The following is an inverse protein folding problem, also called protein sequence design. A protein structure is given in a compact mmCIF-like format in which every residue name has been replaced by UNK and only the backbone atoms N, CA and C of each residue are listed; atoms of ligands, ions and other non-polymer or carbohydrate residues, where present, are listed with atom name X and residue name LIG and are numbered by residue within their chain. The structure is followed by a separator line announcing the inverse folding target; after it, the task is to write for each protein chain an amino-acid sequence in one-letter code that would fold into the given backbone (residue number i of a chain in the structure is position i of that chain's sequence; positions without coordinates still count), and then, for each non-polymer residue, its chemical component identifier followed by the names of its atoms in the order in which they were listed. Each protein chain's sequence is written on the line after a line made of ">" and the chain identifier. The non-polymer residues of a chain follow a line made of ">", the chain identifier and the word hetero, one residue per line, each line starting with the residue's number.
data_IF_610892506813
#
_entry.id   IF_610892506813
#
_cell.length_a   1.000
_cell.length_b   1.000
_cell.length_c   1.000
_cell.angle_alpha   90.00
_cell.angle_beta   90.00
_cell.angle_gamma   90.00
#
_symmetry.space_group_name_H-M   'P 1'
#
loop_
_entity.id
_entity.type
_entity.pdbx_description
1 polymer ?
#
# COMPACT_ATOMS: atom_id res chain seq x y z
N UNK A 1 -23.57 -72.37 -8.81
CA UNK A 1 -22.14 -72.03 -8.86
C UNK A 1 -22.22 -70.74 -8.69
N UNK A 2 -22.95 -69.73 -9.95
CA UNK A 2 -23.12 -68.70 -10.07
C UNK A 2 -23.62 -67.18 -8.98
N UNK A 3 -24.30 -68.01 -7.86
CA UNK A 3 -24.89 -66.87 -7.05
C UNK A 3 -23.87 -66.31 -5.88
N UNK A 4 -23.31 -67.95 -5.32
CA UNK A 4 -21.90 -67.56 -4.29
C UNK A 4 -20.82 -66.65 -5.05
N UNK A 5 -20.62 -66.86 -5.83
CA UNK A 5 -19.58 -65.43 -6.05
C UNK A 5 -20.39 -64.36 -6.63
N UNK A 6 -21.49 -63.92 -6.19
CA UNK A 6 -21.90 -62.58 -6.91
C UNK A 6 -22.36 -62.01 -5.64
N UNK A 7 -22.15 -62.29 -4.87
CA UNK A 7 -22.19 -61.63 -3.07
C UNK A 7 -21.43 -60.75 -2.72
N UNK A 8 -19.80 -61.71 -2.56
CA UNK A 8 -18.80 -61.18 -2.44
C UNK A 8 -17.88 -59.91 -3.88
N UNK A 9 -19.02 -60.32 -5.05
CA UNK A 9 -18.75 -59.35 -6.14
C UNK A 9 -19.03 -57.85 -5.69
N UNK A 10 -20.52 -58.01 -5.09
CA UNK A 10 -21.27 -56.61 -5.02
C UNK A 10 -21.01 -55.88 -3.78
N UNK A 11 -20.26 -56.48 -2.72
CA UNK A 11 -19.80 -56.33 -1.62
C UNK A 11 -18.54 -55.31 -2.21
N UNK A 12 -17.38 -56.59 -2.88
CA UNK A 12 -16.19 -55.39 -2.88
C UNK A 12 -17.34 -53.92 -4.06
N UNK A 13 -17.74 -54.16 -5.13
CA UNK A 13 -17.79 -52.97 -5.60
C UNK A 13 -18.69 -52.05 -5.24
N UNK A 14 -19.67 -52.29 -3.70
CA UNK A 14 -19.80 -51.40 -2.63
C UNK A 14 -19.04 -50.53 -1.89
N UNK A 15 -18.00 -51.28 -1.69
CA UNK A 15 -16.65 -50.91 -0.77
C UNK A 15 -15.83 -50.28 -1.66
N UNK A 16 -15.66 -50.18 -2.95
CA UNK A 16 -14.99 -49.16 -3.70
C UNK A 16 -16.04 -48.32 -3.81
N UNK A 17 -16.99 -48.23 -3.89
CA UNK A 17 -17.92 -46.75 -4.01
C UNK A 17 -18.19 -46.44 -2.96
N UNK A 18 -17.89 -46.31 -1.88
CA UNK A 18 -17.46 -46.36 -0.37
C UNK A 18 -16.54 -45.53 0.16
N UNK A 19 -15.69 -45.70 -0.63
CA UNK A 19 -13.89 -45.53 -0.61
C UNK A 19 -13.44 -44.47 -1.25
N UNK A 20 -14.67 -44.53 -2.40
CA UNK A 20 -14.41 -43.59 -3.48
C UNK A 20 -15.16 -41.71 -2.99
N UNK A 21 -16.65 -42.56 -2.96
CA UNK A 21 -17.39 -41.17 -2.36
C UNK A 21 -16.80 -40.71 -0.58
N UNK A 22 -16.16 -41.37 0.10
CA UNK A 22 -15.19 -40.76 1.13
C UNK A 22 -13.92 -40.14 0.64
N UNK A 23 -13.32 -40.18 -0.41
CA UNK A 23 -12.46 -40.06 -0.89
C UNK A 23 -12.53 -38.70 -1.68
N UNK A 24 -13.55 -38.65 -2.38
CA UNK A 24 -14.02 -37.25 -2.88
C UNK A 24 -14.15 -35.87 -1.75
N UNK A 25 -15.43 -36.67 -1.29
CA UNK A 25 -15.94 -35.57 0.12
C UNK A 25 -14.55 -35.14 0.76
N UNK A 26 -13.45 -35.57 1.12
CA UNK A 26 -12.42 -35.43 1.89
C UNK A 26 -11.19 -34.93 0.40
N UNK A 27 -11.42 -34.39 -0.60
CA UNK A 27 -10.84 -33.91 -1.34
C UNK A 27 -11.38 -32.57 -1.58
N UNK A 28 -13.04 -32.58 -1.90
CA UNK A 28 -13.86 -31.78 -1.28
C UNK A 28 -13.72 -30.60 -0.58
N UNK A 29 -13.82 -31.50 0.88
CA UNK A 29 -13.24 -30.59 1.68
C UNK A 29 -12.12 -29.99 2.19
N UNK A 30 -10.59 -30.76 1.67
CA UNK A 30 -9.34 -29.93 1.34
C UNK A 30 -9.18 -29.03 0.99
N UNK A 31 -10.32 -28.99 -0.47
CA UNK A 31 -10.32 -28.06 -1.50
C UNK A 31 -10.87 -25.90 -0.90
N UNK A 32 -11.96 -27.15 -0.04
CA UNK A 32 -12.48 -26.03 0.71
C UNK A 32 -12.00 -25.23 2.00
N UNK A 33 -11.41 -26.29 2.19
CA UNK A 33 -10.09 -25.44 3.19
C UNK A 33 -9.12 -24.59 3.08
N UNK A 34 -8.57 -25.36 1.59
CA UNK A 34 -7.37 -24.25 0.92
C UNK A 34 -7.94 -23.13 0.29
N UNK A 35 -8.88 -22.98 -0.27
CA UNK A 35 -9.52 -21.63 -0.26
C UNK A 35 -10.48 -20.66 1.05
N UNK A 36 -10.04 -21.06 1.89
CA UNK A 36 -10.92 -20.76 3.26
C UNK A 36 -9.40 -19.93 3.77
N UNK A 37 -7.96 -20.45 3.75
CA UNK A 37 -7.04 -20.39 4.21
C UNK A 37 -6.77 -18.94 3.40
N UNK A 38 -6.27 -19.38 1.88
CA UNK A 38 -6.07 -18.65 1.05
C UNK A 38 -6.66 -16.97 0.76
N UNK A 39 -8.51 -17.21 1.45
CA UNK A 39 -8.81 -16.01 1.66
C UNK A 39 -8.90 -15.41 2.70
N UNK A 40 -8.57 -16.15 4.04
CA UNK A 40 -7.93 -15.39 5.41
C UNK A 40 -6.47 -14.80 5.39
N UNK A 41 -5.37 -15.70 4.74
CA UNK A 41 -4.52 -14.83 4.75
C UNK A 41 -4.42 -13.60 3.32
N UNK A 42 -5.38 -13.57 2.27
CA UNK A 42 -5.01 -12.59 1.78
C UNK A 42 -5.67 -11.58 2.27
N UNK A 43 -6.72 -11.53 3.16
CA UNK A 43 -7.52 -10.25 3.85
C UNK A 43 -6.55 -10.19 4.97
N UNK A 44 -5.87 -11.08 5.64
CA UNK A 44 -4.94 -10.33 6.97
C UNK A 44 -3.65 -9.77 6.50
N UNK A 45 -3.23 -9.74 5.33
CA UNK A 45 -2.07 -9.28 4.54
C UNK A 45 -2.40 -8.10 3.90
N UNK A 46 -3.32 -8.12 2.96
CA UNK A 46 -4.33 -6.70 2.86
C UNK A 46 -4.11 -5.96 3.64
N UNK A 47 -4.77 -6.25 4.65
CA UNK A 47 -4.81 -5.14 5.88
C UNK A 47 -3.59 -4.54 6.41
N UNK A 48 -2.63 -5.43 6.47
CA UNK A 48 -1.32 -5.55 6.89
C UNK A 48 -0.68 -4.29 6.04
N UNK A 49 -0.51 -5.00 4.84
CA UNK A 49 -0.20 -3.40 3.89
C UNK A 49 -0.92 -1.94 4.10
N UNK A 50 -2.24 -2.23 4.08
CA UNK A 50 -2.87 -1.43 4.30
C UNK A 50 -2.26 -0.62 5.62
N UNK A 51 -1.98 -1.17 6.64
CA UNK A 51 -1.46 -0.49 7.48
C UNK A 51 -0.16 0.04 7.92
N UNK A 52 0.56 -0.53 6.83
CA UNK A 52 2.16 -0.01 6.26
C UNK A 52 1.90 1.02 5.55
N UNK A 53 0.89 1.41 4.53
CA UNK A 53 0.89 2.48 4.13
C UNK A 53 0.36 3.66 5.14
N UNK A 54 -0.53 3.64 5.92
CA UNK A 54 -0.98 3.78 7.14
C UNK A 54 -0.15 4.58 8.02
N UNK A 55 1.05 3.95 8.23
CA UNK A 55 1.88 4.93 9.28
C UNK A 55 2.69 5.60 8.24
N UNK A 56 2.90 5.63 6.74
CA UNK A 56 3.43 6.37 6.07
C UNK A 56 2.35 7.97 6.34
N UNK A 57 1.48 7.84 6.12
CA UNK A 57 -0.27 8.56 6.62
C UNK A 57 0.26 9.46 7.51
N UNK A 58 0.48 8.52 8.96
CA UNK A 58 0.91 9.17 10.18
C UNK A 58 2.08 9.86 10.26
N UNK A 59 3.09 9.95 9.50
CA UNK A 59 4.64 10.92 9.31
C UNK A 59 3.53 12.09 8.77
N UNK A 60 2.78 12.33 7.61
CA UNK A 60 2.75 13.71 6.95
C UNK A 60 1.88 13.98 8.27
N UNK A 61 1.19 13.75 8.31
CA UNK A 61 0.05 13.91 9.53
C UNK A 61 0.85 14.18 10.96
N UNK A 62 1.18 14.03 11.22
CA UNK A 62 2.39 14.88 11.93
C UNK A 62 3.30 16.14 11.76
N UNK A 63 3.47 15.67 10.23
CA UNK A 63 4.37 17.24 10.03
C UNK A 63 3.41 18.41 9.51
N UNK A 64 2.03 18.20 9.38
CA UNK A 64 1.18 18.97 9.33
C UNK A 64 0.87 19.42 10.83
N UNK A 65 0.85 19.19 11.64
CA UNK A 65 0.11 19.04 13.31
C UNK A 65 1.66 19.77 13.54
N UNK A 66 2.46 19.52 13.52
CA UNK A 66 3.35 20.83 14.06
C UNK A 66 3.89 22.00 13.02
N UNK A 67 3.21 21.89 11.52
CA UNK A 67 3.55 23.13 10.91
C UNK A 67 1.78 24.24 11.11
N UNK A 68 0.46 23.61 11.27
CA UNK A 68 -0.38 24.09 12.23
C UNK A 68 0.23 25.11 13.56
N UNK A 69 0.79 24.51 14.00
CA UNK A 69 1.01 24.59 15.79
C UNK A 69 1.84 25.94 15.50
N UNK A 70 2.81 26.19 14.49
CA UNK A 70 3.71 26.94 14.11
C UNK A 70 3.19 28.25 13.18
N UNK A 71 2.00 27.94 13.14
CA UNK A 71 1.86 28.81 11.97
C UNK A 71 2.51 28.95 10.13
N UNK A 72 2.62 27.56 9.90
CA UNK A 72 3.51 27.54 8.86
C UNK A 72 4.78 27.31 8.29
N UNK A 73 5.37 28.18 9.51
CA UNK A 73 7.25 28.46 10.01
C UNK A 73 7.32 26.65 10.30
N UNK A 74 8.19 26.15 9.68
CA UNK A 74 9.59 24.85 9.89
C UNK A 74 10.57 25.51 10.54
N UNK A 75 11.06 25.44 11.72
CA UNK A 75 12.10 25.27 12.47
C UNK A 75 12.82 24.00 12.86
N UNK A 76 13.48 23.75 12.63
CA UNK A 76 14.36 22.56 12.93
C UNK A 76 14.07 21.59 12.23
N UNK A 77 13.55 21.67 11.00
CA UNK A 77 12.43 20.71 10.61
C UNK A 77 13.67 19.47 10.34
N UNK A 78 14.87 19.22 10.10
CA UNK A 78 15.76 18.23 9.72
C UNK A 78 15.23 17.31 11.23
N UNK A 79 16.04 17.97 12.46
CA UNK A 79 15.58 17.02 13.72
C UNK A 79 14.24 16.50 13.87
N UNK A 80 13.10 16.84 13.41
CA UNK A 80 12.00 16.23 13.31
C UNK A 80 12.01 15.31 12.65
N UNK A 81 12.43 15.44 11.41
CA UNK A 81 12.47 14.68 10.53
C UNK A 81 13.43 13.16 10.46
N UNK A 82 14.60 13.16 11.23
CA UNK A 82 15.01 12.54 11.90
C UNK A 82 14.87 11.25 12.96
N UNK A 83 13.78 11.99 13.63
CA UNK A 83 13.11 11.34 14.69
C UNK A 83 11.91 10.29 13.97
N UNK A 84 11.79 10.96 12.83
CA UNK A 84 10.09 10.53 12.45
C UNK A 84 11.03 9.35 11.59
N UNK A 85 11.75 9.96 10.78
CA UNK A 85 11.74 8.77 9.88
C UNK A 85 12.82 7.30 9.86
N UNK A 86 12.30 6.55 9.59
CA UNK A 86 12.02 4.49 9.48
C UNK A 86 12.77 3.95 8.20
N UNK A 87 13.62 2.90 8.31
CA UNK A 87 14.08 1.89 7.69
C UNK A 87 13.16 2.09 6.37
N UNK A 88 12.07 2.09 6.16
CA UNK A 88 11.32 2.08 4.91
C UNK A 88 10.96 3.55 4.70
N UNK A 89 11.17 4.38 5.08
CA UNK A 89 10.66 6.03 4.74
C UNK A 89 11.93 6.53 3.85
N UNK A 90 12.19 6.89 2.55
CA UNK A 90 13.17 7.40 1.62
C UNK A 90 13.10 8.84 2.16
N UNK A 91 12.31 9.26 2.11
CA UNK A 91 12.37 10.76 2.38
C UNK A 91 10.94 11.51 2.73
N UNK A 92 11.15 12.14 3.59
CA UNK A 92 9.87 13.44 4.33
C UNK A 92 10.03 14.96 3.63
N UNK A 93 9.51 15.76 3.24
CA UNK A 93 9.38 16.70 2.50
C UNK A 93 8.25 17.68 2.84
N UNK A 94 8.79 18.97 2.53
CA UNK A 94 7.54 20.04 2.91
C UNK A 94 7.73 20.75 1.20
N UNK A 95 6.37 21.40 0.62
CA UNK A 95 6.23 21.76 -0.36
C UNK A 95 5.12 22.81 -0.69
N UNK A 96 5.96 23.88 0.35
CA UNK A 96 5.25 25.33 0.61
C UNK A 96 4.39 25.88 -1.10
N UNK A 97 3.16 25.88 -1.31
CA UNK A 97 2.64 26.44 -2.52
C UNK A 97 2.54 25.38 -3.87
N UNK A 98 3.05 23.90 -3.05
CA UNK A 98 3.15 22.90 -3.85
C UNK A 98 4.52 23.30 -4.46
N UNK A 99 5.39 23.87 -4.18
CA UNK A 99 6.97 23.85 -4.82
C UNK A 99 7.28 22.57 -3.82
N UNK A 100 7.79 21.54 -3.88
CA UNK A 100 9.39 21.26 -2.94
C UNK A 100 10.27 21.51 -2.29
N UNK A 101 10.52 22.39 -1.37
CA UNK A 101 11.58 23.18 -0.95
C UNK A 101 12.87 22.88 -0.04
N UNK A 102 11.78 21.52 0.95
CA UNK A 102 12.43 21.01 2.05
C UNK A 102 12.49 19.45 1.51
N UNK A 103 13.93 18.97 1.69
CA UNK A 103 13.72 17.51 1.76
C UNK A 103 14.26 17.03 3.02
N UNK A 104 14.18 15.96 3.94
CA UNK A 104 15.22 14.90 4.54
C UNK A 104 14.90 13.60 4.41
N UNK A 105 15.81 13.43 4.40
CA UNK A 105 17.48 13.43 4.05
C UNK A 105 17.58 13.95 3.00
N UNK A 106 18.40 15.30 2.62
CA UNK A 106 18.88 15.86 1.77
C UNK A 106 19.96 14.61 0.37
N UNK A 107 20.54 14.46 0.96
CA UNK A 107 21.50 14.26 -0.17
C UNK A 107 20.77 12.68 -0.65
N UNK A 108 20.93 12.62 -1.98
CA UNK A 108 20.32 11.95 -2.56
C UNK A 108 19.08 12.43 -3.42
N UNK A 109 18.35 12.81 -2.83
CA UNK A 109 17.09 13.55 -3.07
C UNK A 109 16.38 14.78 -3.60
N UNK A 110 18.06 15.59 -3.68
CA UNK A 110 17.96 16.62 -4.40
C UNK A 110 16.70 17.07 -5.25
N UNK A 111 17.15 16.24 -6.74
CA UNK A 111 16.27 16.29 -7.42
C UNK A 111 14.41 15.95 -7.72
N UNK A 112 14.43 16.03 -5.84
CA UNK A 112 12.80 15.72 -5.46
C UNK A 112 12.16 17.12 -5.57
N UNK A 113 13.28 17.92 -5.60
CA UNK A 113 12.93 19.68 -5.61
C UNK A 113 11.98 20.19 -6.56
N UNK A 114 10.76 19.92 -7.20
CA UNK A 114 9.93 19.84 -8.15
C UNK A 114 8.66 21.01 -7.86
N UNK A 115 8.14 21.66 -8.18
CA UNK A 115 7.12 21.96 -8.49
C UNK A 115 5.37 20.92 -8.86
N UNK A 116 5.31 20.29 -8.00
CA UNK A 116 4.32 19.08 -7.50
C UNK A 116 3.13 19.53 -8.34
N UNK A 117 3.02 21.26 -8.86
CA UNK A 117 1.42 21.47 -8.94
C UNK A 117 1.33 21.80 -10.90
N UNK A 118 2.60 21.90 -11.18
CA UNK A 118 3.23 21.87 -12.87
C UNK A 118 3.93 21.27 -13.16
N UNK A 119 4.16 19.83 -12.58
CA UNK A 119 4.58 19.02 -13.26
C UNK A 119 3.48 18.08 -13.75
N UNK A 120 4.49 17.43 -14.70
CA UNK A 120 4.07 16.66 -16.12
C UNK A 120 2.85 15.19 -15.80
N UNK A 121 3.85 14.57 -14.50
CA UNK A 121 3.33 13.44 -14.08
C UNK A 121 2.51 13.46 -12.97
N UNK A 122 2.98 14.75 -12.27
CA UNK A 122 2.38 14.37 -10.77
C UNK A 122 1.22 15.74 -10.37
N UNK A 123 1.24 17.22 -11.41
CA UNK A 123 0.43 18.53 -11.44
C UNK A 123 -1.04 17.62 -11.37
N UNK A 124 -1.43 16.76 -12.57
CA UNK A 124 -3.42 16.72 -12.03
C UNK A 124 -3.15 15.75 -11.06
N UNK A 125 -2.54 15.18 -10.23
CA UNK A 125 -2.93 14.58 -8.86
C UNK A 125 -2.57 15.54 -7.92
N UNK A 126 -1.92 16.17 -7.87
CA UNK A 126 -1.29 17.04 -6.71
C UNK A 126 -2.51 18.09 -6.76
N UNK A 127 -3.12 18.85 -7.78
CA UNK A 127 -3.75 19.28 -7.84
C UNK A 127 -5.28 18.86 -7.59
N UNK A 128 -5.77 17.91 -8.19
CA UNK A 128 -6.43 17.22 -7.20
C UNK A 128 -6.81 16.96 -5.99
N UNK A 129 -5.92 16.51 -5.23
CA UNK A 129 -5.49 16.44 -3.70
C UNK A 129 -5.65 17.58 -3.12
N UNK A 130 -5.14 18.99 -3.47
CA UNK A 130 -5.29 20.29 -3.23
C UNK A 130 -6.97 20.85 -3.17
N UNK A 131 -7.34 20.58 -4.47
CA UNK A 131 -8.76 21.00 -4.64
C UNK A 131 -10.18 20.08 -3.89
N UNK A 132 -9.80 19.10 -3.38
CA UNK A 132 -10.76 18.03 -3.18
C UNK A 132 -10.49 17.81 -1.46
N UNK A 133 -9.21 18.77 -0.74
CA UNK A 133 -9.03 18.59 0.22
C UNK A 133 -8.63 17.04 0.41
N UNK A 134 -8.02 16.38 0.04
CA UNK A 134 -7.91 14.40 0.34
C UNK A 134 -6.44 14.72 0.02
N UNK A 135 -6.03 13.59 0.87
CA UNK A 135 -4.62 12.82 0.98
C UNK A 135 -4.72 12.01 -0.55
N UNK A 136 -3.54 12.25 -1.28
CA UNK A 136 -3.51 10.99 -2.47
C UNK A 136 -1.99 10.26 -1.82
N UNK A 137 -2.15 8.86 -2.27
CA UNK A 137 -0.85 7.98 -2.42
C UNK A 137 -0.73 7.62 -3.95
N UNK A 138 0.44 8.06 -4.35
CA UNK A 138 0.78 8.01 -6.00
C UNK A 138 2.51 6.86 -5.83
N UNK A 139 2.24 6.10 -6.55
CA UNK A 139 2.98 4.70 -6.83
C UNK A 139 2.64 3.84 -6.90
N UNK A 140 3.62 2.85 -7.68
CA UNK A 140 5.33 2.74 -7.19
C UNK A 140 5.16 3.45 -8.95
N UNK A 141 6.68 4.58 -8.63
CA UNK A 141 7.59 4.84 -9.53
C UNK A 141 8.63 4.66 -8.99
N UNK A 142 9.65 4.67 -10.18
CA UNK A 142 11.25 4.95 -9.99
C UNK A 142 11.51 5.81 -9.19
N UNK A 143 12.83 5.00 -7.73
CA UNK A 143 13.33 6.50 -7.30
C UNK A 143 14.46 6.57 -8.29
N UNK A 144 15.58 7.74 -7.71
CA UNK A 144 16.75 8.03 -8.33
C UNK A 144 17.77 6.85 -8.56
N UNK A 145 17.88 6.49 -6.86
CA UNK A 145 18.64 5.31 -6.46
C UNK A 145 18.47 4.09 -7.42
N UNK A 146 17.58 3.99 -8.26
CA UNK A 146 16.88 2.96 -8.99
C UNK A 146 16.53 1.82 -7.82
N UNK A 147 15.58 2.44 -7.18
CA UNK A 147 15.01 1.91 -6.25
C UNK A 147 13.19 2.13 -6.68
N UNK A 148 12.28 1.58 -6.41
CA UNK A 148 10.64 1.88 -6.40
C UNK A 148 10.04 2.52 -5.18
N UNK A 149 9.23 3.57 -5.49
CA UNK A 149 8.81 4.87 -4.02
C UNK A 149 7.38 5.00 -4.19
N UNK A 150 6.50 5.05 -3.46
CA UNK A 150 5.29 5.67 -3.06
C UNK A 150 5.41 7.11 -2.48
N UNK A 151 4.98 8.06 -2.89
CA UNK A 151 4.47 9.14 -2.35
C UNK A 151 3.12 9.35 -1.29
N UNK A 152 3.47 9.74 -0.52
CA UNK A 152 2.17 9.95 0.36
C UNK A 152 1.82 11.62 0.90
N UNK A 153 0.99 12.24 -0.53
CA UNK A 153 1.18 13.41 -0.29
C UNK A 153 -0.09 14.06 0.23
N UNK A 154 0.18 14.83 1.84
CA UNK A 154 -1.19 15.17 2.42
C UNK A 154 -1.27 17.00 2.26
N UNK A 155 -2.20 17.36 1.73
CA UNK A 155 -2.54 19.20 1.41
C UNK A 155 -2.44 19.53 2.71
N UNK A 156 -1.76 20.50 3.23
CA UNK A 156 -1.84 21.42 4.16
C UNK A 156 -2.65 22.06 4.15
N UNK A 157 -3.56 22.79 4.69
CA UNK A 157 -4.43 24.40 4.80
C UNK A 157 -4.19 25.30 5.93
N UNK A 158 -3.92 26.32 5.67
CA UNK A 158 -3.72 27.37 6.91
C UNK A 158 -4.90 28.49 7.23
N UNK A 159 -4.96 29.12 8.48
CA UNK A 159 -5.64 29.91 8.67
C UNK A 159 -5.12 31.36 8.41
N UNK A 160 -5.36 32.56 7.34
CA UNK A 160 -5.24 33.71 7.67
C UNK A 160 -5.14 34.49 9.14
N UNK A 161 -4.75 36.13 9.24
CA UNK A 161 -5.39 36.52 10.20
C UNK A 161 -6.97 36.84 10.58
N UNK A 162 -7.71 36.42 9.37
CA UNK A 162 -9.11 36.98 8.98
C UNK A 162 -9.78 35.45 9.10
N UNK A 163 -9.19 34.42 9.38
CA UNK A 163 -9.53 33.60 9.79
C UNK A 163 -10.09 32.44 8.48
N UNK A 164 -9.96 33.52 7.56
CA UNK A 164 -10.00 32.34 5.98
C UNK A 164 -8.92 31.01 5.71
N UNK A 165 -9.14 30.04 5.57
CA UNK A 165 -8.79 29.13 4.80
C UNK A 165 -7.84 29.09 3.73
N UNK A 166 -6.91 29.19 3.63
CA UNK A 166 -5.80 29.13 2.31
C UNK A 166 -4.75 27.78 1.99
N UNK A 167 -4.68 27.26 0.94
CA UNK A 167 -3.30 26.59 1.22
C UNK A 167 -2.23 26.75 1.16
N UNK A 168 -1.76 26.25 2.17
CA UNK A 168 -0.72 26.36 1.84
C UNK A 168 0.53 25.79 1.59
N UNK A 169 0.31 24.27 1.38
CA UNK A 169 1.11 23.05 0.29
C UNK A 169 1.41 21.97 0.86
N UNK A 170 1.82 20.70 0.71
CA UNK A 170 1.94 19.60 1.03
C UNK A 170 3.14 19.25 2.09
N UNK A 171 2.53 18.37 2.87
CA UNK A 171 3.47 17.15 3.69
C UNK A 171 2.98 16.22 3.33
N UNK A 172 5.11 15.64 2.91
CA UNK A 172 5.10 14.15 2.30
C UNK A 172 5.77 13.49 2.56
N UNK A 173 5.63 12.04 2.38
CA UNK A 173 6.43 11.19 2.85
C UNK A 173 6.66 10.09 1.40
N UNK A 174 8.27 9.66 1.00
CA UNK A 174 8.09 9.19 -0.01
C UNK A 174 8.23 7.38 0.94
N UNK A 175 7.94 6.23 0.85
CA UNK A 175 7.86 4.86 1.21
C UNK A 175 9.18 4.47 0.01
N UNK A 176 9.62 3.66 0.32
CA UNK A 176 10.80 2.50 -0.14
C UNK A 176 9.96 1.49 -0.59
N UNK A 177 9.99 0.96 -1.61
CA UNK A 177 8.76 -0.82 -2.33
C UNK A 177 10.28 -1.36 -2.80
N UNK A 178 10.39 -2.12 -2.66
CA UNK A 178 9.29 -3.27 -1.62
C UNK A 178 9.00 -3.07 -0.09
N UNK A 179 10.05 -2.41 0.48
CA UNK A 179 10.72 -2.20 1.72
C UNK A 179 9.58 -2.32 2.74
N UNK A 180 8.92 -1.65 2.60
CA UNK A 180 7.48 -0.76 3.53
C UNK A 180 6.98 -2.23 3.87
N UNK A 181 6.69 -3.24 2.67
CA UNK A 181 5.86 -4.57 2.38
C UNK A 181 6.71 -5.50 2.61
N UNK A 182 8.27 -5.63 3.22
CA UNK A 182 9.46 -6.36 3.44
C UNK A 182 8.31 -7.89 4.51
N UNK A 183 7.86 -7.70 5.28
CA UNK A 183 7.19 -8.33 6.57
C UNK A 183 6.17 -9.32 5.68
N UNK A 184 4.90 -8.52 5.30
CA UNK A 184 3.83 -9.01 4.69
C UNK A 184 4.53 -9.82 3.34
N UNK A 185 5.19 -9.48 2.03
CA UNK A 185 5.18 -10.15 1.33
C UNK A 185 6.39 -11.51 1.42
N UNK A 186 7.38 -11.49 2.86
CA UNK A 186 8.21 -12.63 3.15
C UNK A 186 7.07 -13.57 3.60
N UNK A 187 6.11 -13.13 4.08
CA UNK A 187 5.30 -13.97 4.82
C UNK A 187 4.33 -14.27 3.78
N UNK A 188 3.46 -13.60 2.90
CA UNK A 188 2.98 -14.40 1.55
C UNK A 188 3.74 -15.40 0.67
N UNK A 189 5.08 -14.88 0.68
CA UNK A 189 6.02 -16.28 0.06
C UNK A 189 5.80 -17.52 0.13
N UNK A 190 5.73 -17.45 1.69
CA UNK A 190 5.92 -18.73 2.59
C UNK A 190 4.43 -19.65 2.31
N UNK A 191 3.89 -19.28 1.88
CA UNK A 191 2.52 -20.05 2.09
C UNK A 191 1.77 -20.64 0.38
N UNK A 192 2.86 -19.79 -0.43
CA UNK A 192 3.23 -20.81 -2.10
C UNK A 192 1.76 -20.50 -3.07
N UNK A 193 1.57 -18.94 -2.45
CA UNK A 193 0.55 -18.81 -3.65
C UNK A 193 1.22 -17.39 -4.30
N UNK A 194 0.61 -17.57 -5.82
CA UNK A 194 0.91 -16.05 -6.58
C UNK A 194 -0.46 -14.66 -5.82
N UNK A 195 0.39 -13.61 -5.89
CA UNK A 195 0.04 -12.52 -4.98
C UNK A 195 -0.29 -11.14 -6.32
N UNK A 196 -0.69 -10.95 -6.30
CA UNK A 196 -0.73 -8.74 -7.02
C UNK A 196 -1.40 -8.04 -6.15
N UNK A 197 -1.16 -7.38 -5.95
CA UNK A 197 -1.29 -6.15 -5.49
C UNK A 197 -1.67 -4.86 -6.79
N UNK A 198 -3.46 -4.21 -6.68
CA UNK A 198 -3.35 -3.41 -7.56
C UNK A 198 -3.69 -2.40 -7.10
N UNK A 199 -4.04 -1.30 -7.69
CA UNK A 199 -4.11 -0.08 -7.30
C UNK A 199 -5.15 0.90 -8.53
N UNK A 200 -5.89 2.16 -8.04
CA UNK A 200 -6.21 2.66 -9.34
C UNK A 200 -5.47 3.41 -10.27
N UNK A 201 -5.55 3.75 -11.48
CA UNK A 201 -4.62 4.26 -11.96
C UNK A 201 -4.56 5.97 -11.58
N UNK A 202 -6.05 6.32 -11.02
CA UNK A 202 -5.82 7.54 -10.33
C UNK A 202 -7.40 7.95 -9.89
N UNK A 203 -7.39 9.16 -9.52
CA UNK A 203 -8.50 8.84 -8.11
C UNK A 203 -9.82 9.40 -9.00
N UNK A 204 -9.97 9.78 -10.09
CA UNK A 204 -10.78 10.01 -11.02
C UNK A 204 -11.15 9.06 -12.12
N UNK A 205 -10.27 7.47 -12.29
CA UNK A 205 -10.26 6.23 -12.66
C UNK A 205 -10.41 5.18 -11.88
N UNK A 206 -11.36 3.97 -12.01
CA UNK A 206 -11.45 3.02 -11.71
C UNK A 206 -11.03 2.02 -12.46
N UNK A 207 -10.09 2.63 -13.75
CA UNK A 207 -9.33 1.36 -14.34
C UNK A 207 -8.22 0.86 -13.17
N UNK A 208 -7.95 -0.36 -12.95
CA UNK A 208 -7.04 -1.28 -12.10
C UNK A 208 -5.91 -1.01 -12.84
N UNK A 209 -4.70 -0.88 -12.22
CA UNK A 209 -3.42 -1.35 -12.62
C UNK A 209 -2.72 -2.03 -11.44
N UNK A 210 -1.31 -2.76 -12.00
CA UNK A 210 -0.82 -3.56 -11.03
C UNK A 210 0.06 -2.67 -10.38
N UNK A 211 0.04 -2.55 -9.50
CA UNK A 211 1.51 -2.13 -8.44
C UNK A 211 2.52 -3.00 -7.84
N UNK A 212 2.07 -4.44 -7.80
CA UNK A 212 3.60 -5.31 -7.41
C UNK A 212 2.67 -6.68 -8.16
N UNK A 213 3.64 -7.83 -8.04
CA UNK A 213 3.31 -8.89 -8.13
C UNK A 213 4.46 -9.76 -7.62
N UNK A 214 3.75 -10.82 -7.01
CA UNK A 214 4.73 -11.92 -6.06
C UNK A 214 4.65 -13.18 -6.77
N UNK A 215 5.69 -14.35 -7.18
CA UNK A 215 4.99 -15.36 -7.95
C UNK A 215 6.26 -16.40 -6.28
#
# INVERSE_FOLDING_TARGET
>A
MKKKTLVPLIIFFVGICLVGFIAYQADSRSKEQRRITAQLNAEAYGERIKNEITNGIAITDTLQQVLISQNGKFDHFDTIANNIISDYIESVQLAPDGIVTVIYPAAGNEVGKIDLIHDKDRGRISCYARDNHTLIVQGPFELKQGESGIAVRNPLFLKDESGNEYFWGFTIAILRVPDIFSDSISALSNFGYEYKLSKTASPWDNTYEVAMSLR
#
